data_IF_499558441619
#
_entry.id   IF_499558441619
#
_cell.length_a   1.000
_cell.length_b   1.000
_cell.length_c   1.000
_cell.angle_alpha   90.00
_cell.angle_beta   90.00
_cell.angle_gamma   90.00
#
_symmetry.space_group_name_H-M   'P 1'
#
loop_
_entity.id
_entity.type
_entity.pdbx_description
1 polymer ?
#
# COMPACT_ATOMS: atom_id res chain seq x y z
N UNK A 1 5.06 -16.52 -11.03
CA UNK A 1 6.03 -15.60 -11.56
C UNK A 1 7.15 -15.75 -10.44
N UNK A 2 8.36 -16.66 -10.90
CA UNK A 2 9.36 -17.20 -10.13
C UNK A 2 10.77 -16.64 -10.92
N UNK A 3 10.61 -15.14 -11.40
CA UNK A 3 11.61 -14.31 -11.92
C UNK A 3 11.44 -13.37 -11.06
N UNK A 4 10.87 -13.13 -10.26
CA UNK A 4 10.97 -11.46 -9.75
C UNK A 4 12.17 -11.38 -8.35
N UNK A 5 13.34 -11.52 -8.98
CA UNK A 5 14.42 -10.89 -7.83
C UNK A 5 14.16 -9.75 -6.71
N UNK A 6 13.65 -10.23 -5.99
CA UNK A 6 13.36 -9.36 -4.52
C UNK A 6 13.94 -9.35 -3.54
N UNK A 7 14.84 -8.82 -3.13
CA UNK A 7 15.71 -8.59 -2.29
C UNK A 7 15.28 -7.46 -1.07
N UNK A 8 15.48 -8.16 0.24
CA UNK A 8 15.41 -7.09 1.15
C UNK A 8 16.82 -5.91 1.17
N UNK A 9 16.53 -4.84 0.53
CA UNK A 9 17.70 -3.75 1.06
C UNK A 9 17.68 -3.55 1.99
N UNK A 10 16.98 -2.65 2.67
CA UNK A 10 17.86 -2.31 4.27
C UNK A 10 16.69 -2.54 5.07
N UNK A 11 16.88 -2.71 6.16
CA UNK A 11 15.80 -3.04 7.43
C UNK A 11 16.07 -1.64 8.64
N UNK A 12 15.00 -0.95 8.77
CA UNK A 12 15.12 0.37 10.23
C UNK A 12 14.24 -0.31 10.75
N UNK A 13 14.60 -0.06 12.36
CA UNK A 13 13.99 -0.61 13.32
C UNK A 13 13.67 1.10 13.87
N UNK A 14 12.34 1.11 14.76
CA UNK A 14 11.93 2.26 14.87
C UNK A 14 11.02 1.76 16.30
N UNK A 15 11.09 2.53 17.24
CA UNK A 15 10.67 2.40 18.55
C UNK A 15 9.45 3.44 18.71
N UNK A 16 8.56 3.56 17.68
CA UNK A 16 7.44 4.08 18.12
C UNK A 16 6.75 5.20 17.37
N UNK A 17 7.55 6.52 17.21
CA UNK A 17 7.57 7.32 16.91
C UNK A 17 7.89 7.74 15.02
N UNK A 18 6.62 6.74 14.85
CA UNK A 18 6.81 6.96 12.98
C UNK A 18 6.38 8.74 12.51
N UNK A 19 6.90 9.38 12.92
CA UNK A 19 7.30 11.14 12.50
C UNK A 19 7.67 11.04 11.45
N UNK A 20 7.29 12.28 10.30
CA UNK A 20 7.82 13.22 9.19
C UNK A 20 9.41 12.29 8.96
N UNK A 21 10.30 12.84 10.00
CA UNK A 21 11.68 13.00 10.22
C UNK A 21 12.50 11.74 10.45
N UNK A 22 11.70 10.22 10.99
CA UNK A 22 12.16 9.05 10.74
C UNK A 22 12.50 8.79 9.66
N UNK A 23 10.66 8.92 8.56
CA UNK A 23 10.98 8.82 6.86
C UNK A 23 12.02 9.64 6.47
N UNK A 24 11.77 10.73 6.53
CA UNK A 24 12.77 11.68 6.30
C UNK A 24 14.36 11.22 6.14
N UNK A 25 15.02 10.75 7.45
CA UNK A 25 16.28 9.87 7.22
C UNK A 25 16.22 8.99 6.59
N UNK A 26 15.31 7.54 7.14
CA UNK A 26 15.35 6.31 6.25
C UNK A 26 15.65 6.51 4.47
N UNK A 27 14.89 7.42 4.05
CA UNK A 27 15.19 7.79 2.44
C UNK A 27 16.30 8.45 2.35
N UNK A 28 16.59 9.33 2.87
CA UNK A 28 18.36 9.99 2.59
C UNK A 28 19.38 9.18 3.45
N UNK A 29 19.50 8.12 4.06
CA UNK A 29 20.00 6.73 3.72
C UNK A 29 20.23 5.90 3.03
N UNK A 30 18.97 5.18 2.68
CA UNK A 30 18.60 4.66 1.45
C UNK A 30 19.67 5.47 -0.01
N UNK A 31 18.72 6.91 -0.09
CA UNK A 31 19.80 7.39 -1.15
C UNK A 31 21.34 7.79 -1.24
N UNK A 32 21.81 7.59 -0.03
CA UNK A 32 23.44 7.69 0.20
C UNK A 32 23.90 6.14 -0.47
N UNK A 33 23.23 5.60 0.47
CA UNK A 33 23.82 3.85 -0.14
C UNK A 33 23.67 3.83 -1.08
N UNK A 34 22.49 3.81 -1.93
CA UNK A 34 22.49 3.71 -3.53
C UNK A 34 23.75 4.55 -4.27
N UNK A 35 24.14 5.83 -3.87
CA UNK A 35 25.07 6.62 -4.17
C UNK A 35 26.76 5.55 -4.27
N UNK A 36 26.66 5.39 -2.77
CA UNK A 36 27.87 4.66 -2.42
C UNK A 36 28.01 3.22 -3.17
N UNK A 37 26.89 2.51 -2.91
CA UNK A 37 27.18 1.17 -3.52
C UNK A 37 27.16 1.04 -5.01
N UNK A 38 26.33 2.11 -5.74
CA UNK A 38 25.98 1.77 -7.20
C UNK A 38 26.33 2.85 -7.81
N UNK A 39 27.00 3.97 -7.66
CA UNK A 39 27.25 5.23 -8.17
C UNK A 39 26.15 6.24 -8.70
N UNK A 40 25.25 6.08 -8.24
CA UNK A 40 24.06 6.63 -9.07
C UNK A 40 22.95 6.93 -7.84
N UNK A 41 22.64 7.57 -7.56
CA UNK A 41 21.21 7.63 -6.97
C UNK A 41 20.19 7.25 -6.69
N UNK A 42 19.57 6.62 -5.98
CA UNK A 42 18.03 6.04 -5.82
C UNK A 42 16.79 7.22 -6.34
N UNK A 43 16.23 6.55 -7.67
CA UNK A 43 15.35 7.42 -8.33
C UNK A 43 14.24 6.32 -8.32
N UNK A 44 13.26 6.29 -7.58
CA UNK A 44 12.84 5.60 -7.68
C UNK A 44 10.83 5.94 -8.34
N UNK A 45 10.74 5.33 -9.70
CA UNK A 45 9.12 5.53 -10.45
C UNK A 45 7.93 5.89 -9.30
N UNK A 46 7.99 5.16 -8.43
CA UNK A 46 7.11 4.48 -7.03
C UNK A 46 7.71 4.41 -6.36
N UNK A 47 6.89 4.97 -5.42
CA UNK A 47 6.65 4.42 -4.10
C UNK A 47 5.88 3.67 -3.33
N UNK A 48 5.49 2.81 -2.91
CA UNK A 48 4.29 1.72 -2.40
C UNK A 48 4.43 1.56 -0.60
N UNK A 49 3.51 2.29 0.23
CA UNK A 49 3.59 2.10 1.41
C UNK A 49 2.29 2.38 1.95
N UNK A 50 2.07 2.10 3.40
CA UNK A 50 0.77 2.05 4.23
C UNK A 50 0.59 3.54 4.88
N UNK A 51 0.51 4.49 4.17
CA UNK A 51 0.06 5.48 4.71
C UNK A 51 1.35 6.90 5.27
N UNK A 52 2.58 6.92 5.00
CA UNK A 52 3.81 7.59 5.14
C UNK A 52 3.59 9.01 4.66
N UNK A 53 3.66 10.35 5.27
CA UNK A 53 3.62 11.27 4.30
C UNK A 53 4.53 12.01 4.09
N UNK A 54 5.92 11.26 4.91
CA UNK A 54 7.19 12.07 4.48
C UNK A 54 7.86 11.94 2.97
N UNK A 55 7.36 10.48 2.09
CA UNK A 55 8.11 10.09 0.73
C UNK A 55 7.95 11.31 0.22
N UNK A 56 7.05 12.25 -0.29
CA UNK A 56 7.14 13.33 -1.11
C UNK A 56 8.14 14.38 -0.95
N UNK A 57 8.79 14.62 -0.02
CA UNK A 57 9.56 15.35 -0.05
C UNK A 57 10.70 15.21 -0.41
N UNK A 58 11.49 13.81 -0.09
CA UNK A 58 12.34 13.38 -0.73
C UNK A 58 12.61 12.94 -1.94
N UNK A 59 11.45 11.96 -2.61
CA UNK A 59 11.48 11.74 -4.02
C UNK A 59 10.23 12.24 -4.52
N UNK A 60 10.57 13.66 -4.86
CA UNK A 60 9.36 14.34 -5.39
C UNK A 60 8.68 13.94 -6.79
N UNK A 61 9.62 13.13 -7.64
CA UNK A 61 8.77 12.72 -8.69
C UNK A 61 8.40 11.43 -8.71
N UNK A 62 8.36 10.35 -7.49
CA UNK A 62 7.77 9.46 -7.17
C UNK A 62 6.65 9.42 -7.18
N UNK A 63 5.57 8.58 -7.71
CA UNK A 63 3.90 8.30 -8.01
C UNK A 63 4.09 7.69 -6.37
N UNK A 64 3.35 7.87 -5.85
CA UNK A 64 2.87 7.30 -4.50
C UNK A 64 1.99 6.52 -4.72
N UNK A 65 2.21 4.91 -3.88
CA UNK A 65 1.11 4.17 -4.51
C UNK A 65 0.58 3.38 -3.01
N UNK A 66 -0.72 3.36 -2.52
CA UNK A 66 -1.35 2.36 -1.54
C UNK A 66 -0.90 0.93 -1.98
N UNK A 67 -0.11 0.64 -1.02
CA UNK A 67 0.14 -1.15 -0.50
C UNK A 67 -1.25 -1.73 -0.33
N UNK A 68 -1.61 -2.67 -1.65
CA UNK A 68 -2.87 -3.32 -1.46
C UNK A 68 -3.13 -4.57 -0.88
N UNK A 69 -1.64 -5.46 -0.08
CA UNK A 69 -1.50 -6.32 0.50
C UNK A 69 -1.97 -5.63 2.10
N UNK A 70 -1.15 -3.87 2.51
CA UNK A 70 -1.87 -3.50 3.55
C UNK A 70 -3.62 -2.48 3.76
N UNK A 71 -3.78 -2.59 2.59
CA UNK A 71 -5.16 -2.75 2.06
C UNK A 71 -6.12 -3.38 2.59
N UNK A 72 -5.88 -5.01 2.26
CA UNK A 72 -6.70 -6.43 2.08
C UNK A 72 -6.24 -6.12 3.47
N UNK A 73 -5.25 -6.24 4.39
CA UNK A 73 -4.73 -6.48 6.10
C UNK A 73 -6.08 -5.64 6.63
N UNK A 74 -6.28 -4.72 6.32
CA UNK A 74 -7.09 -3.81 7.06
C UNK A 74 -8.43 -4.51 6.92
N UNK A 75 -8.85 -4.43 5.79
CA UNK A 75 -10.11 -5.01 5.44
C UNK A 75 -10.47 -6.41 6.29
N UNK A 76 -9.57 -7.33 6.29
CA UNK A 76 -9.53 -8.62 7.13
C UNK A 76 -9.65 -7.98 8.44
N UNK A 77 -8.86 -7.59 8.94
CA UNK A 77 -9.29 -7.03 10.49
C UNK A 77 -10.46 -6.64 10.93
N UNK A 78 -11.82 -6.49 9.83
CA UNK A 78 -13.35 -6.55 10.07
C UNK A 78 -13.62 -7.99 9.72
N UNK A 79 -12.95 -9.14 9.90
CA UNK A 79 -13.77 -10.16 8.87
C UNK A 79 -14.88 -10.63 10.19
N UNK A 80 -14.20 -10.74 11.57
CA UNK A 80 -14.84 -10.97 12.43
C UNK A 80 -16.44 -10.43 12.57
N UNK A 81 -16.88 -9.52 11.94
CA UNK A 81 -18.07 -8.67 11.77
C UNK A 81 -19.01 -9.26 10.81
N UNK A 82 -18.45 -10.54 10.01
CA UNK A 82 -19.25 -11.24 9.10
C UNK A 82 -18.97 -12.67 9.31
N UNK A 83 -20.44 -13.04 8.61
CA UNK A 83 -20.67 -14.50 8.37
C UNK A 83 -19.09 -15.10 7.57
N UNK A 84 -18.90 -16.38 7.52
CA UNK A 84 -18.06 -16.61 6.90
C UNK A 84 -18.25 -16.73 5.69
N UNK A 85 -19.91 -16.73 5.29
CA UNK A 85 -19.87 -16.90 3.73
C UNK A 85 -19.82 -15.51 3.32
N UNK A 86 -20.70 -14.57 4.06
CA UNK A 86 -20.51 -12.87 3.77
C UNK A 86 -19.18 -12.84 3.42
N UNK A 87 -17.88 -13.07 4.31
CA UNK A 87 -16.53 -13.08 4.10
C UNK A 87 -16.09 -13.28 2.80
N UNK A 88 -16.43 -14.36 2.36
CA UNK A 88 -15.98 -15.16 1.27
C UNK A 88 -16.38 -14.37 0.17
N UNK A 89 -18.06 -13.72 0.20
CA UNK A 89 -17.75 -13.24 -1.35
C UNK A 89 -17.43 -11.24 -1.16
N UNK A 90 -17.32 -11.06 0.10
CA UNK A 90 -16.24 -9.41 0.06
C UNK A 90 -14.92 -9.91 -0.16
N UNK A 91 -14.45 -10.62 0.08
CA UNK A 91 -13.03 -11.17 -0.44
C UNK A 91 -13.14 -11.26 -1.76
N UNK A 92 -13.62 -12.47 -2.75
CA UNK A 92 -14.03 -12.20 -4.00
C UNK A 92 -14.32 -10.79 -4.74
N UNK A 93 -15.28 -9.81 -4.42
CA UNK A 93 -15.64 -9.00 -4.51
C UNK A 93 -14.58 -7.75 -4.80
N UNK A 94 -13.54 -8.01 -3.75
CA UNK A 94 -12.25 -6.88 -3.25
C UNK A 94 -11.07 -7.85 -4.23
N UNK A 95 -10.78 -9.01 -4.73
CA UNK A 95 -10.22 -9.54 -5.59
C UNK A 95 -10.84 -9.12 -7.04
N UNK A 96 -12.12 -8.93 -7.19
CA UNK A 96 -12.61 -8.57 -8.91
C UNK A 96 -11.68 -7.33 -8.74
N UNK A 97 -12.21 -5.92 -8.25
CA UNK A 97 -12.05 -4.76 -8.17
C UNK A 97 -10.43 -4.89 -8.45
N UNK A 98 -9.60 -5.66 -7.78
CA UNK A 98 -8.45 -5.50 -7.71
C UNK A 98 -7.53 -5.83 -9.05
N UNK A 99 -8.34 -6.54 -9.87
CA UNK A 99 -7.78 -6.83 -11.52
C UNK A 99 -8.85 -6.16 -12.54
N UNK A 100 -9.03 -4.80 -12.17
CA UNK A 100 -9.34 -4.20 -12.67
C UNK A 100 -8.37 -3.25 -14.18
N UNK A 101 -8.95 -3.30 -15.25
CA UNK A 101 -7.91 -2.78 -16.64
C UNK A 101 -8.00 -1.25 -16.34
N UNK A 102 -8.66 -0.49 -15.81
CA UNK A 102 -8.55 0.58 -15.74
C UNK A 102 -9.10 1.05 -14.66
N UNK A 103 -8.27 2.41 -14.68
CA UNK A 103 -8.78 2.97 -13.52
C UNK A 103 -10.37 3.73 -13.38
N UNK A 104 -11.24 3.68 -14.68
CA UNK A 104 -12.69 3.80 -14.45
C UNK A 104 -13.09 2.94 -14.09
N UNK A 105 -13.03 1.05 -14.70
CA UNK A 105 -12.99 0.18 -13.98
C UNK A 105 -13.51 -0.03 -12.51
N UNK A 106 -11.94 0.37 -12.08
CA UNK A 106 -11.49 0.04 -10.77
C UNK A 106 -12.94 0.92 -9.91
N UNK A 107 -12.92 1.97 -10.43
CA UNK A 107 -13.19 3.22 -9.64
C UNK A 107 -14.89 2.86 -9.31
N UNK A 108 -15.57 2.46 -10.88
CA UNK A 108 -17.00 1.97 -10.55
C UNK A 108 -17.08 0.77 -9.66
N UNK A 109 -15.94 -0.28 -9.58
CA UNK A 109 -16.07 -1.26 -9.50
C UNK A 109 -16.26 -1.20 -7.39
N UNK A 110 -15.39 -0.46 -7.29
CA UNK A 110 -15.27 0.33 -5.67
C UNK A 110 -16.65 1.02 -4.98
N UNK A 111 -17.36 1.41 -6.07
CA UNK A 111 -18.78 2.23 -6.23
C UNK A 111 -19.86 1.04 -5.82
N UNK A 112 -19.70 0.25 -6.35
CA UNK A 112 -20.40 -1.33 -6.45
C UNK A 112 -20.32 -1.70 -4.99
N UNK A 113 -19.17 -2.29 -4.75
CA UNK A 113 -18.50 -3.03 -3.54
C UNK A 113 -19.24 -2.14 -2.33
N UNK A 114 -18.07 -0.87 -1.93
CA UNK A 114 -18.83 0.03 -1.03
C UNK A 114 -20.47 -0.28 -0.93
N UNK A 115 -21.57 0.43 -2.34
CA UNK A 115 -22.81 0.19 -2.14
C UNK A 115 -23.63 -1.67 -1.78
N UNK A 116 -23.08 -2.43 -2.21
CA UNK A 116 -23.33 -3.77 -1.69
C UNK A 116 -22.97 -3.85 0.10
N UNK A 117 -22.12 -3.38 0.11
CA UNK A 117 -21.48 -3.79 1.65
C UNK A 117 -21.80 -3.14 2.83
N UNK A 118 -21.33 -1.59 2.47
CA UNK A 118 -22.34 -0.38 3.39
C UNK A 118 -23.79 -0.98 4.23
N UNK A 119 -23.37 -1.31 5.48
CA UNK A 119 -24.61 -0.99 6.42
C UNK A 119 -24.75 -0.32 6.75
N UNK A 120 -26.19 0.29 6.38
CA UNK A 120 -26.94 0.91 7.03
C UNK A 120 -26.66 1.36 9.01
N UNK A 121 -26.58 2.24 8.95
CA UNK A 121 -26.82 2.32 10.51
C UNK A 121 -28.16 1.95 10.82
N UNK A 122 -28.27 1.20 11.60
CA UNK A 122 -29.43 0.33 11.89
C UNK A 122 -29.35 1.37 13.55
N UNK A 123 -30.75 1.94 13.08
CA UNK A 123 -31.24 3.02 14.00
C UNK A 123 -31.60 2.48 15.31
#
# INVERSE_FOLDING_TARGET
DCTRNVRPFDVAFCSEDKNSSFYEHLFNSLRSLSIQQFHQPYLPKFIMADGALAQQKIFSNAKRLMCWFHMIQKCRAHRNLLTKQQWSEVDKDIHAVQLSFSDDVFNHGINLLMNKWRTEPSH
#
